data_IF_512852514870
#
_entry.id   IF_512852514870
#
_cell.length_a   1.000
_cell.length_b   1.000
_cell.length_c   1.000
_cell.angle_alpha   90.00
_cell.angle_beta   90.00
_cell.angle_gamma   90.00
#
_symmetry.space_group_name_H-M   'P 1'
#
loop_
_entity.id
_entity.type
_entity.pdbx_description
1 polymer ?
#
# COMPACT_ATOMS: atom_id res chain seq x y z
N UNK A 1 -9.02 2.60 -7.94
CA UNK A 1 -8.95 1.47 -7.80
C UNK A 1 -10.26 0.98 -9.00
N UNK A 2 -10.64 -0.27 -9.43
CA UNK A 2 -11.09 -0.43 -10.45
C UNK A 2 -10.55 -0.71 -11.85
N UNK A 3 -9.62 -1.23 -12.42
CA UNK A 3 -9.18 -2.03 -13.47
C UNK A 3 -10.50 -3.26 -13.77
N UNK A 4 -10.98 -3.58 -12.71
CA UNK A 4 -11.96 -4.76 -13.14
C UNK A 4 -13.86 -4.16 -12.90
N UNK A 5 -13.44 -3.21 -12.51
CA UNK A 5 -14.74 -2.58 -12.89
C UNK A 5 -15.83 -2.48 -11.70
N UNK A 6 -16.66 -2.29 -11.65
CA UNK A 6 -17.87 -2.26 -10.03
C UNK A 6 -18.54 -3.29 -9.96
N UNK A 7 -18.21 -4.47 -10.67
CA UNK A 7 -19.11 -5.80 -10.61
C UNK A 7 -18.04 -6.97 -10.33
N UNK A 8 -16.91 -7.06 -9.64
CA UNK A 8 -16.21 -7.63 -9.24
C UNK A 8 -16.19 -7.74 -7.10
N UNK A 9 -16.16 -8.81 -6.68
CA UNK A 9 -16.02 -9.24 -5.22
C UNK A 9 -14.47 -9.00 -5.01
N UNK A 10 -14.12 -8.61 -4.01
CA UNK A 10 -12.30 -8.52 -4.03
C UNK A 10 -12.32 -9.53 -2.18
N UNK A 11 -11.52 -10.31 -2.61
CA UNK A 11 -11.27 -11.15 -1.57
C UNK A 11 -9.56 -10.60 -0.82
N UNK A 12 -9.40 -10.12 -0.16
CA UNK A 12 -8.28 -9.73 0.38
C UNK A 12 -7.51 -10.87 1.27
N UNK A 13 -6.64 -11.37 0.59
CA UNK A 13 -5.75 -12.90 1.26
C UNK A 13 -4.34 -12.07 1.99
N UNK A 14 -3.68 -12.66 2.68
CA UNK A 14 -2.66 -12.34 3.91
C UNK A 14 -1.46 -12.58 2.83
N UNK A 15 -1.34 -13.35 2.32
CA UNK A 15 0.14 -13.35 1.40
C UNK A 15 -0.33 -14.02 -0.31
N UNK A 16 1.14 -13.57 -0.91
CA UNK A 16 0.68 -14.10 -2.47
C UNK A 16 0.87 -15.42 -2.45
N UNK A 17 1.69 -16.44 -1.83
CA UNK A 17 0.92 -18.10 -2.36
C UNK A 17 -0.58 -18.32 -1.99
N UNK A 18 -1.14 -17.67 -1.15
CA UNK A 18 -2.76 -17.56 -0.83
C UNK A 18 -3.50 -17.11 -2.08
N UNK A 19 -2.70 -16.56 -2.76
CA UNK A 19 -3.28 -15.80 -4.92
C UNK A 19 -3.58 -16.80 -5.16
N UNK A 20 -2.46 -17.34 -5.75
CA UNK A 20 -1.97 -18.61 -6.31
C UNK A 20 -3.13 -19.44 -5.95
N UNK A 21 -3.31 -20.21 -5.02
CA UNK A 21 -3.45 -21.44 -4.42
C UNK A 21 -5.49 -21.00 -4.64
N UNK A 22 -5.71 -19.89 -4.21
CA UNK A 22 -7.46 -19.71 -4.25
C UNK A 22 -7.85 -19.66 -5.88
N UNK A 23 -7.01 -19.24 -6.91
CA UNK A 23 -7.40 -19.24 -8.07
C UNK A 23 -6.92 -20.80 -8.76
N UNK A 24 -6.33 -21.09 -8.23
CA UNK A 24 -5.80 -22.85 -8.66
C UNK A 24 -6.86 -23.93 -8.14
N UNK A 25 -7.71 -23.63 -7.16
CA UNK A 25 -8.80 -24.34 -5.99
C UNK A 25 -10.07 -23.87 -7.16
N UNK A 26 -9.62 -22.74 -7.80
CA UNK A 26 -11.34 -21.69 -8.23
C UNK A 26 -12.06 -21.65 -7.59
N UNK A 27 -11.95 -20.98 -6.25
CA UNK A 27 -12.49 -20.10 -5.42
C UNK A 27 -12.48 -18.73 -6.06
N UNK A 28 -11.43 -18.11 -6.88
CA UNK A 28 -11.54 -17.19 -7.35
C UNK A 28 -11.14 -16.83 -8.54
N UNK A 29 -12.09 -16.35 -9.61
CA UNK A 29 -11.76 -16.82 -11.17
C UNK A 29 -10.58 -15.46 -11.70
N UNK A 30 -9.71 -14.84 -10.56
CA UNK A 30 -9.00 -13.64 -10.79
C UNK A 30 -7.87 -13.41 -9.51
N UNK A 31 -6.21 -13.68 -10.02
CA UNK A 31 -5.50 -13.46 -8.94
C UNK A 31 -4.86 -11.97 -9.06
N UNK A 32 -4.17 -11.07 -8.25
CA UNK A 32 -3.70 -9.99 -8.34
C UNK A 32 -2.29 -10.15 -7.81
N UNK A 33 -1.10 -10.39 -8.13
CA UNK A 33 0.11 -10.62 -7.50
C UNK A 33 0.90 -9.41 -7.99
N UNK A 34 1.93 -8.46 -7.48
CA UNK A 34 2.73 -7.84 -7.71
C UNK A 34 4.36 -9.00 -8.44
N UNK A 35 4.61 -8.61 -9.93
CA UNK A 35 5.51 -9.00 -9.83
C UNK A 35 7.00 -8.72 -10.44
N UNK A 36 6.92 -7.35 -10.31
CA UNK A 36 8.28 -6.40 -9.95
C UNK A 36 8.11 -4.97 -9.45
N UNK A 37 9.13 -4.92 -8.94
CA UNK A 37 9.04 -3.27 -8.39
C UNK A 37 10.52 -2.69 -8.60
N UNK A 38 10.76 -1.65 -8.77
CA UNK A 38 11.61 -0.41 -9.50
C UNK A 38 12.84 -0.52 -8.63
N UNK A 39 12.56 -0.60 -6.96
CA UNK A 39 13.26 -0.27 -5.79
C UNK A 39 13.77 -1.33 -5.45
N UNK A 40 13.22 -2.42 -5.60
CA UNK A 40 13.43 -3.32 -5.31
C UNK A 40 13.41 -4.89 -6.09
N UNK A 41 13.61 -4.63 -7.91
CA UNK A 41 13.55 -5.85 -8.72
C UNK A 41 12.39 -6.72 -8.45
N UNK A 42 12.88 -7.56 -8.75
CA UNK A 42 11.75 -9.05 -9.03
C UNK A 42 11.21 -9.55 -7.66
N UNK A 43 9.65 -9.76 -7.67
CA UNK A 43 9.12 -10.04 -6.21
C UNK A 43 9.35 -11.85 -6.47
N UNK A 44 10.20 -12.22 -5.50
CA UNK A 44 10.30 -13.57 -5.55
C UNK A 44 9.40 -14.44 -5.05
N UNK A 45 8.50 -14.21 -4.31
CA UNK A 45 7.27 -15.40 -4.28
C UNK A 45 6.63 -15.53 -4.96
N UNK A 46 6.50 -14.26 -5.56
CA UNK A 46 5.29 -13.93 -6.79
C UNK A 46 6.06 -15.23 -7.75
N UNK A 47 7.32 -15.14 -8.24
CA UNK A 47 7.92 -15.88 -9.47
C UNK A 47 8.46 -17.46 -8.97
N UNK A 48 8.56 -17.70 -7.53
CA UNK A 48 8.35 -19.00 -7.39
C UNK A 48 7.01 -19.78 -7.24
N UNK A 49 5.43 -18.74 -6.67
CA UNK A 49 4.62 -19.65 -7.34
C UNK A 49 4.28 -19.34 -8.71
N UNK A 50 4.85 -18.84 -9.49
CA UNK A 50 4.11 -19.19 -10.60
C UNK A 50 5.08 -20.33 -11.28
N UNK A 51 5.74 -20.62 -10.69
CA UNK A 51 6.59 -22.46 -11.31
C UNK A 51 5.60 -23.50 -10.48
N UNK A 52 5.10 -22.99 -9.30
CA UNK A 52 5.20 -24.02 -8.05
C UNK A 52 3.06 -24.38 -8.73
N UNK A 53 2.73 -23.68 -9.90
CA UNK A 53 1.35 -23.10 -10.26
C UNK A 53 0.68 -23.58 -11.53
N UNK A 54 -0.37 -24.15 -11.92
CA UNK A 54 -0.82 -24.14 -13.36
C UNK A 54 -1.33 -22.94 -13.36
N UNK A 55 -1.54 -21.73 -12.43
CA UNK A 55 -2.67 -20.73 -13.40
C UNK A 55 -0.97 -19.85 -14.40
N UNK A 56 -2.76 -19.04 -14.95
CA UNK A 56 -1.73 -18.34 -16.13
C UNK A 56 -1.85 -17.30 -16.27
N UNK A 57 -1.04 -16.46 -16.52
CA UNK A 57 -0.71 -14.62 -16.60
C UNK A 57 -1.83 -14.58 -17.63
N UNK A 58 -2.64 -13.67 -17.62
CA UNK A 58 -3.90 -13.36 -18.79
C UNK A 58 -3.91 -11.42 -18.50
N UNK A 59 -2.93 -10.67 -17.97
CA UNK A 59 -2.97 -9.45 -18.19
C UNK A 59 -1.91 -9.15 -17.62
N UNK A 60 -1.07 -7.64 -17.77
CA UNK A 60 0.30 -7.09 -16.75
C UNK A 60 -0.87 -5.87 -16.65
N UNK A 61 -0.30 -4.68 -15.65
CA UNK A 61 -0.14 -3.18 -15.36
C UNK A 61 0.90 -3.17 -14.27
N UNK A 62 1.24 -1.61 -15.13
CA UNK A 62 2.44 -1.46 -14.36
C UNK A 62 1.50 -0.09 -13.90
N UNK A 63 1.53 0.13 -12.35
CA UNK A 63 1.08 0.94 -11.63
C UNK A 63 2.34 2.15 -10.69
N UNK A 64 2.34 3.10 -11.33
CA UNK A 64 2.79 4.18 -10.75
C UNK A 64 2.45 4.28 -9.37
N UNK A 65 3.35 4.15 -8.85
CA UNK A 65 3.88 4.21 -6.85
C UNK A 65 3.92 5.89 -6.54
N UNK A 66 2.44 6.70 -6.06
CA UNK A 66 2.64 7.99 -5.76
C UNK A 66 2.03 7.73 -3.89
N UNK A 67 2.91 8.49 -3.16
CA UNK A 67 2.89 8.34 -1.63
C UNK A 67 2.85 10.28 -1.29
N UNK A 68 1.23 9.62 -0.65
CA UNK A 68 0.93 11.21 -0.12
C UNK A 68 0.77 10.94 1.57
N UNK A 69 0.67 12.13 2.09
CA UNK A 69 0.61 12.00 3.30
C UNK A 69 -0.61 12.48 3.73
N UNK A 70 -1.42 11.26 4.91
CA UNK A 70 -2.98 11.20 5.21
C UNK A 70 -3.44 11.21 6.52
N UNK A 71 -4.15 11.99 6.90
CA UNK A 71 -4.60 12.55 8.72
C UNK A 71 -5.78 13.20 8.41
N UNK A 72 -6.45 13.35 9.53
CA UNK A 72 -7.60 14.27 10.12
C UNK A 72 -7.47 15.32 11.19
N UNK A 73 -6.41 15.77 11.29
CA UNK A 73 -5.38 16.88 11.97
C UNK A 73 -4.85 18.27 10.92
N UNK A 74 -4.84 19.22 11.27
CA UNK A 74 -3.64 20.26 10.35
C UNK A 74 -2.49 19.81 10.52
N UNK A 75 -1.35 20.24 9.42
CA UNK A 75 -0.03 19.36 9.40
C UNK A 75 0.68 19.72 10.69
N UNK A 76 0.37 20.82 11.16
CA UNK A 76 1.33 21.32 12.34
C UNK A 76 0.92 20.55 13.47
N UNK A 77 -0.56 20.22 13.70
CA UNK A 77 -0.55 19.34 14.67
C UNK A 77 0.22 17.80 15.02
N UNK A 78 0.11 17.59 13.93
CA UNK A 78 1.30 16.02 13.39
C UNK A 78 2.06 15.83 14.54
N UNK A 79 2.13 14.75 15.42
CA UNK A 79 2.90 14.45 15.96
C UNK A 79 3.88 12.80 15.86
N UNK A 80 2.85 12.11 15.42
CA UNK A 80 3.40 11.10 14.62
C UNK A 80 2.97 10.43 13.52
N UNK A 81 3.75 10.01 12.45
CA UNK A 81 3.72 9.45 11.43
C UNK A 81 4.05 8.39 11.01
N UNK A 82 2.89 7.11 10.37
CA UNK A 82 2.98 6.19 10.29
C UNK A 82 3.58 5.44 8.45
N UNK A 83 4.24 4.31 8.61
CA UNK A 83 4.54 3.86 7.67
C UNK A 83 5.24 2.67 7.70
N UNK A 84 5.49 2.27 6.32
CA UNK A 84 6.83 1.09 6.10
C UNK A 84 8.41 1.90 6.24
N UNK A 85 9.42 0.91 6.59
CA UNK A 85 10.78 1.79 6.52
C UNK A 85 10.84 2.01 5.55
N UNK A 86 10.58 1.13 3.84
CA UNK A 86 11.08 1.60 2.67
C UNK A 86 10.19 2.80 1.66
N UNK A 87 9.32 3.38 2.79
CA UNK A 87 8.59 4.47 2.18
C UNK A 87 8.60 5.96 3.10
N UNK A 88 8.97 5.98 3.92
CA UNK A 88 10.36 6.30 5.21
C UNK A 88 11.61 6.95 4.04
N UNK A 89 12.15 5.39 3.58
CA UNK A 89 13.22 6.25 2.93
C UNK A 89 13.16 6.50 1.71
N UNK A 90 11.85 6.62 0.96
CA UNK A 90 11.93 7.23 -0.73
C UNK A 90 11.59 8.83 0.03
N UNK A 91 9.89 9.00 1.37
CA UNK A 91 9.58 10.23 1.66
C UNK A 91 10.86 11.24 2.18
N UNK A 92 12.19 10.61 2.71
CA UNK A 92 12.97 11.32 3.32
C UNK A 92 13.21 12.55 3.12
N UNK A 93 13.68 13.11 2.27
CA UNK A 93 13.63 14.75 2.08
C UNK A 93 12.36 15.59 2.38
N UNK A 94 11.32 14.93 1.94
CA UNK A 94 10.36 15.78 1.96
C UNK A 94 10.36 15.79 3.64
N UNK A 95 10.12 15.00 4.15
CA UNK A 95 9.63 14.61 5.91
C UNK A 95 10.35 15.51 6.79
N UNK A 96 12.31 15.81 6.47
CA UNK A 96 13.26 16.26 7.01
C UNK A 96 12.93 17.86 6.87
N UNK A 97 12.14 18.20 5.74
CA UNK A 97 12.01 19.86 5.42
C UNK A 97 10.87 20.30 6.17
N UNK A 98 10.00 19.00 6.07
CA UNK A 98 8.36 19.60 6.41
C UNK A 98 8.38 19.52 8.18
N UNK A 99 8.60 18.57 8.59
CA UNK A 99 8.73 18.16 10.29
C UNK A 99 10.50 17.98 10.73
N UNK A 100 10.18 19.12 11.89
CA UNK A 100 11.45 19.06 12.95
C UNK A 100 11.13 17.98 13.74
N UNK A 101 9.86 17.82 14.66
CA UNK A 101 9.62 16.86 15.83
C UNK A 101 9.10 15.69 15.72
N UNK A 102 8.06 15.71 14.69
CA UNK A 102 7.40 14.32 14.32
C UNK A 102 8.36 12.79 14.45
N UNK A 103 7.59 12.23 15.16
CA UNK A 103 8.06 10.90 14.91
C UNK A 103 7.20 10.14 14.19
N UNK A 104 8.45 9.52 13.05
CA UNK A 104 8.45 8.59 12.47
C UNK A 104 7.79 7.03 13.24
N UNK A 105 7.08 6.23 12.65
CA UNK A 105 6.52 5.08 13.50
C UNK A 105 6.58 3.81 12.61
N UNK A 106 7.43 3.26 12.16
CA UNK A 106 7.63 1.87 11.20
C UNK A 106 6.30 1.11 11.05
N UNK A 107 5.63 0.57 10.28
CA UNK A 107 4.75 -0.42 10.52
C UNK A 107 4.58 -1.58 9.43
N UNK A 108 3.73 -2.76 9.38
CA UNK A 108 3.92 -3.66 8.57
C UNK A 108 3.42 -3.34 7.03
N UNK A 109 3.04 -2.31 6.79
CA UNK A 109 2.11 -1.70 5.69
C UNK A 109 1.37 -0.53 5.32
N UNK A 110 1.92 0.15 4.38
CA UNK A 110 0.68 1.46 4.27
C UNK A 110 -1.09 1.48 4.47
N UNK A 111 -1.51 0.67 4.40
CA UNK A 111 -2.88 0.17 4.73
C UNK A 111 -3.05 0.26 6.29
N UNK A 112 -2.27 -0.34 6.87
CA UNK A 112 -1.55 -0.45 8.20
C UNK A 112 -1.71 0.60 9.03
N UNK A 113 -0.61 1.08 8.04
CA UNK A 113 -0.10 2.61 8.87
C UNK A 113 -1.45 3.64 8.77
N UNK A 114 -2.47 3.93 7.35
CA UNK A 114 -3.48 4.57 7.18
C UNK A 114 -4.17 4.02 8.34
N UNK A 115 -4.94 3.01 8.46
CA UNK A 115 -5.74 2.54 9.56
C UNK A 115 -5.33 3.41 10.78
N UNK A 116 -4.59 2.99 11.10
CA UNK A 116 -3.57 3.56 12.56
C UNK A 116 -3.90 4.91 12.86
N UNK A 117 -3.51 5.59 11.71
CA UNK A 117 -4.01 7.47 11.56
C UNK A 117 -5.16 7.50 11.75
N UNK A 118 -6.00 6.65 11.21
CA UNK A 118 -7.47 7.01 11.66
C UNK A 118 -8.10 6.79 13.03
N UNK A 119 -7.32 5.84 13.47
CA UNK A 119 -7.95 5.87 14.86
C UNK A 119 -7.03 6.65 15.95
N UNK A 120 -5.84 7.16 15.69
CA UNK A 120 -5.00 7.72 16.72
C UNK A 120 -5.48 9.38 16.38
N UNK A 121 -5.75 10.51 17.03
CA UNK A 121 -5.40 11.52 17.55
C UNK A 121 -4.08 12.32 16.67
N UNK A 122 -4.25 13.25 15.79
CA UNK A 122 -2.99 14.03 15.65
C UNK A 122 -1.62 12.76 15.17
N UNK A 123 -2.15 12.00 14.67
CA UNK A 123 -1.51 10.95 14.05
C UNK A 123 -1.55 11.26 12.14
N UNK A 124 -0.82 11.07 11.59
CA UNK A 124 -0.68 11.07 10.21
C UNK A 124 -0.15 9.40 9.47
N UNK A 125 -0.35 9.11 8.12
CA UNK A 125 0.18 7.90 7.42
C UNK A 125 0.66 8.27 6.42
N UNK A 126 1.89 7.82 5.87
CA UNK A 126 2.17 7.77 4.47
C UNK A 126 1.83 6.55 3.81
N UNK A 127 0.73 6.70 2.98
CA UNK A 127 0.29 5.77 2.08
C UNK A 127 -0.05 6.13 0.37
N UNK A 128 -1.02 5.73 -0.28
CA UNK A 128 -1.55 5.71 -1.71
C UNK A 128 -3.22 6.91 -0.94
N UNK A 129 -3.70 7.65 -2.10
CA UNK A 129 -4.58 7.86 -1.94
C UNK A 129 -6.34 6.77 -1.82
N UNK A 130 -5.77 5.55 -2.32
CA UNK A 130 -7.25 4.47 -1.75
C UNK A 130 -7.05 4.10 -0.64
N UNK A 131 -5.79 4.30 0.07
CA UNK A 131 -5.72 3.93 1.38
C UNK A 131 -6.99 4.96 2.20
N UNK A 132 -6.64 6.15 1.98
CA UNK A 132 -7.39 7.66 2.36
C UNK A 132 -9.02 7.54 2.02
N UNK A 133 -9.27 7.20 1.05
CA UNK A 133 -10.65 6.42 0.64
C UNK A 133 -10.98 5.55 1.64
N UNK A 134 -10.21 4.35 1.91
CA UNK A 134 -10.83 3.10 2.53
C UNK A 134 -10.79 3.32 3.98
N UNK A 135 -9.75 4.42 4.56
CA UNK A 135 -10.07 4.56 6.09
C UNK A 135 -10.64 5.88 6.37
N UNK A 136 -11.26 6.74 5.51
CA UNK A 136 -11.90 8.13 5.85
C UNK A 136 -11.13 8.92 5.91
N UNK A 137 -9.36 8.78 6.22
CA UNK A 137 -8.71 10.14 5.79
C UNK A 137 -8.53 11.19 4.79
N UNK A 138 -8.40 12.31 5.35
CA UNK A 138 -7.98 13.22 4.49
C UNK A 138 -6.65 13.67 3.63
N UNK A 139 -6.22 13.86 2.41
CA UNK A 139 -4.90 13.72 1.58
C UNK A 139 -4.38 15.43 2.15
N UNK A 140 -3.34 15.12 3.16
CA UNK A 140 -2.82 16.93 3.43
C UNK A 140 -2.01 17.10 2.54
N UNK A 141 -0.98 15.89 1.79
CA UNK A 141 -0.12 16.61 1.26
C UNK A 141 0.04 15.41 -0.25
N UNK A 142 -0.14 15.46 -1.34
CA UNK A 142 0.30 14.65 -2.57
C UNK A 142 1.75 14.44 -3.20
N UNK A 143 2.04 13.40 -3.31
CA UNK A 143 3.34 13.34 -3.95
C UNK A 143 4.09 13.65 -3.33
N UNK A 144 4.51 13.12 -2.03
CA UNK A 144 5.78 13.52 -0.75
C UNK A 144 7.01 12.56 -1.21
N UNK A 145 6.83 11.24 -2.42
CA UNK A 145 7.78 10.92 -2.75
C UNK A 145 9.66 11.58 -2.74
#
# INVERSE_FOLDING_TARGET
MLKFGQSVEYEPLADITSIFDEVSKGHCDLGLAPVENTMGGGVIETLDALIDSDVKICAEVLMAIHHSLLGNCSLEEIEKIYSKPEVFAQCRNWLSATFKEAQTVPVASTARAAQIAADEPKAAAIGSNVAAELYGLRIICENIE
#
